data_IF_715614428292
#
_entry.id   IF_715614428292
#
_cell.length_a   1.000
_cell.length_b   1.000
_cell.length_c   1.000
_cell.angle_alpha   90.00
_cell.angle_beta   90.00
_cell.angle_gamma   90.00
#
_symmetry.space_group_name_H-M   'P 1'
#
loop_
_entity.id
_entity.type
_entity.pdbx_description
1 polymer ?
#
# COMPACT_ATOMS: atom_id res chain seq x y z
N UNK A 1 -8.58 12.51 -6.16
CA UNK A 1 -8.81 11.35 -6.52
C UNK A 1 -9.91 11.03 -6.01
N UNK A 2 -10.71 10.55 -6.44
CA UNK A 2 -11.83 9.90 -5.40
C UNK A 2 -11.36 7.83 -5.11
N UNK A 3 -10.33 7.51 -4.14
CA UNK A 3 -10.28 6.66 -3.61
C UNK A 3 -11.39 5.65 -3.98
N UNK A 4 -11.07 4.30 -4.89
CA UNK A 4 -12.21 3.25 -4.51
C UNK A 4 -11.30 1.96 -3.40
N UNK A 5 -12.43 1.19 -2.97
CA UNK A 5 -12.19 -0.21 -2.77
C UNK A 5 -11.26 -0.99 -3.36
N UNK A 6 -11.33 -1.11 -4.39
CA UNK A 6 -10.94 -1.92 -5.72
C UNK A 6 -9.46 -1.62 -5.65
N UNK A 7 -8.59 0.24 -5.74
CA UNK A 7 -7.65 0.95 -5.92
C UNK A 7 -6.82 -0.07 -4.84
N UNK A 8 -7.34 0.36 -3.36
CA UNK A 8 -6.66 -0.18 -2.06
C UNK A 8 -6.45 -1.41 -2.13
N UNK A 9 -7.23 -2.81 -2.65
CA UNK A 9 -6.62 -4.04 -2.79
C UNK A 9 -5.82 -4.20 -3.82
N UNK A 10 -5.91 -3.43 -5.04
CA UNK A 10 -4.75 -3.57 -6.00
C UNK A 10 -3.34 -2.84 -5.75
N UNK A 11 -3.62 -2.24 -4.75
CA UNK A 11 -2.15 -1.24 -4.11
C UNK A 11 -1.17 -1.98 -3.96
N UNK A 12 -0.14 -1.46 -4.30
CA UNK A 12 0.93 -2.17 -3.51
C UNK A 12 2.29 -1.83 -3.50
N UNK A 13 1.71 -1.02 -1.93
CA UNK A 13 2.99 0.23 -1.43
C UNK A 13 4.25 -0.43 -0.89
N UNK A 14 5.42 -0.18 -1.06
CA UNK A 14 6.39 -0.65 -0.16
C UNK A 14 6.37 -0.60 1.30
N UNK A 15 6.52 -1.77 1.48
CA UNK A 15 6.86 -2.25 3.25
C UNK A 15 8.13 -1.21 3.98
N UNK A 16 7.66 -0.29 5.18
CA UNK A 16 8.49 0.66 5.68
C UNK A 16 9.38 -0.25 6.28
N UNK A 17 9.11 -1.56 6.87
CA UNK A 17 10.42 -2.13 7.12
C UNK A 17 11.64 -3.27 6.29
N UNK A 18 10.68 -3.44 5.46
CA UNK A 18 11.94 -4.71 4.48
C UNK A 18 12.23 -3.93 2.87
N UNK A 19 10.79 -2.88 2.54
CA UNK A 19 10.97 -2.55 1.40
C UNK A 19 10.19 -3.22 0.13
N UNK A 20 10.20 -4.38 0.70
CA UNK A 20 8.98 -5.20 -0.08
C UNK A 20 7.61 -4.76 -0.50
N UNK A 21 7.34 -5.12 -2.15
CA UNK A 21 5.90 -4.63 -2.44
C UNK A 21 4.93 -5.62 -2.65
N UNK A 22 4.99 -7.00 -1.88
CA UNK A 22 4.55 -8.06 -1.46
C UNK A 22 3.32 -7.53 -0.23
N UNK A 23 2.61 -6.91 -0.33
CA UNK A 23 1.71 -5.94 0.73
C UNK A 23 0.48 -5.94 0.29
N UNK A 24 -0.07 -5.85 0.95
CA UNK A 24 -1.93 -5.64 1.37
C UNK A 24 -2.24 -4.57 2.10
N UNK A 25 -3.57 -3.58 1.73
CA UNK A 25 -4.29 -2.71 2.22
C UNK A 25 -5.12 -3.71 3.42
N UNK A 26 -5.61 -3.77 4.49
CA UNK A 26 -6.67 -4.43 5.21
C UNK A 26 -7.33 -3.11 5.41
N UNK A 27 -8.71 -3.34 5.36
CA UNK A 27 -9.69 -2.14 5.41
C UNK A 27 -10.36 -2.21 6.89
N UNK A 28 -10.98 -0.98 7.49
CA UNK A 28 -11.40 -1.03 8.23
C UNK A 28 -12.56 -1.54 8.86
N UNK A 29 -13.45 -1.69 7.69
CA UNK A 29 -14.94 -3.05 7.29
C UNK A 29 -14.57 -4.29 7.46
N UNK A 30 -12.86 -4.54 7.65
CA UNK A 30 -12.63 -5.94 7.93
C UNK A 30 -13.05 -6.41 9.18
N UNK A 31 -13.87 -7.77 9.18
CA UNK A 31 -14.02 -8.16 10.55
C UNK A 31 -13.07 -8.63 11.89
N UNK A 32 -12.27 -9.02 10.88
CA UNK A 32 -11.28 -9.53 11.75
C UNK A 32 -10.34 -8.28 12.31
N UNK A 33 -10.26 -6.63 11.68
CA UNK A 33 -9.39 -5.69 12.36
C UNK A 33 -10.41 -4.94 13.42
N UNK A 34 -9.65 -5.18 14.84
CA UNK A 34 -10.47 -4.38 15.81
C UNK A 34 -10.11 -3.02 15.96
N UNK A 35 -8.84 -2.78 15.13
CA UNK A 35 -8.60 -1.30 14.79
C UNK A 35 -9.64 -0.59 14.19
N UNK A 36 -10.19 -0.67 13.63
CA UNK A 36 -10.78 -0.27 12.68
C UNK A 36 -10.16 1.05 11.82
N UNK A 37 -8.44 0.59 11.53
CA UNK A 37 -7.80 1.68 10.75
C UNK A 37 -7.61 1.32 9.66
N UNK A 38 -7.33 1.90 8.49
CA UNK A 38 -6.16 1.18 7.24
C UNK A 38 -4.73 0.70 7.77
N UNK A 39 -4.77 -0.59 7.70
CA UNK A 39 -3.49 -1.39 8.20
C UNK A 39 -2.85 -2.21 6.49
N UNK A 40 -1.50 -1.53 6.36
CA UNK A 40 -0.54 -2.22 6.13
C UNK A 40 0.11 -3.26 6.22
N UNK A 41 -0.06 -4.71 5.59
CA UNK A 41 0.41 -5.68 6.12
C UNK A 41 1.17 -6.12 5.25
N UNK A 42 2.34 -6.31 5.18
CA UNK A 42 3.53 -7.22 4.49
C UNK A 42 3.43 -8.39 4.70
N UNK A 43 3.47 -9.46 3.69
CA UNK A 43 3.44 -10.86 3.62
C UNK A 43 4.40 -11.43 3.11
N UNK A 44 5.90 -10.25 3.24
CA UNK A 44 7.55 -10.74 2.95
C UNK A 44 7.89 -11.17 4.59
N UNK A 45 7.57 -10.05 5.24
CA UNK A 45 8.08 -10.05 6.29
C UNK A 45 7.26 -10.16 7.13
N UNK A 46 6.08 -10.34 7.39
CA UNK A 46 4.98 -10.30 8.67
C UNK A 46 4.69 -9.28 9.29
N UNK A 47 4.86 -7.92 9.26
CA UNK A 47 4.69 -6.88 9.95
C UNK A 47 3.54 -6.47 9.58
N UNK A 48 2.54 -5.59 9.87
CA UNK A 48 1.57 -4.94 10.70
C UNK A 48 2.22 -3.39 10.47
N UNK A 49 1.45 -2.07 9.89
CA UNK A 49 1.47 -1.23 10.17
C UNK A 49 0.20 -0.44 10.07
N UNK A 50 -0.21 0.63 11.02
CA UNK A 50 -1.12 1.60 10.85
C UNK A 50 -0.81 2.67 9.71
N UNK A 51 -1.90 2.49 8.72
CA UNK A 51 -1.77 3.77 7.32
C UNK A 51 -2.43 4.88 8.17
N UNK A 52 -1.58 6.17 8.66
CA UNK A 52 -2.31 7.24 9.37
C UNK A 52 -3.12 8.42 8.32
N UNK A 53 -2.97 8.51 7.04
CA UNK A 53 -2.92 8.75 5.99
C UNK A 53 -3.14 8.19 4.87
N UNK A 54 -4.39 7.76 4.64
CA UNK A 54 -4.44 6.41 3.67
C UNK A 54 -4.69 7.68 1.58
N UNK A 55 -4.64 8.54 1.85
CA UNK A 55 -4.26 9.50 0.58
C UNK A 55 -3.36 9.43 0.25
N UNK A 56 -2.11 9.80 1.17
CA UNK A 56 -0.63 10.40 0.99
C UNK A 56 -0.15 8.95 0.42
N UNK A 57 -0.32 8.27 1.45
CA UNK A 57 -0.02 6.46 0.86
C UNK A 57 -0.13 5.82 -0.55
N UNK A 58 -1.33 6.35 -1.17
CA UNK A 58 -2.17 6.07 -2.78
C UNK A 58 -1.12 6.97 -3.48
N UNK A 59 -0.89 8.21 -3.40
CA UNK A 59 -0.68 9.20 -4.15
C UNK A 59 1.09 8.41 -4.32
N UNK A 60 1.61 8.61 -2.99
CA UNK A 60 3.25 8.16 -2.93
C UNK A 60 3.33 6.95 -4.10
N UNK A 61 2.39 5.62 -3.77
CA UNK A 61 2.73 4.88 -4.26
C UNK A 61 2.60 4.89 -6.10
N UNK A 62 1.91 5.51 -6.25
CA UNK A 62 1.50 5.70 -7.72
C UNK A 62 2.22 6.62 -8.36
N UNK A 63 3.29 7.81 -7.56
CA UNK A 63 3.76 8.54 -8.14
C UNK A 63 5.25 7.46 -8.40
N UNK A 64 5.54 6.37 -6.88
CA UNK A 64 7.05 5.54 -7.06
C UNK A 64 6.73 4.94 -8.73
N UNK A 65 5.62 4.26 -8.64
CA UNK A 65 5.45 3.76 -9.74
C UNK A 65 5.30 3.96 -10.98
N UNK A 66 4.74 5.06 -11.18
CA UNK A 66 5.14 5.83 -12.08
C UNK A 66 6.52 6.19 -12.96
N UNK A 67 7.63 6.54 -11.85
CA UNK A 67 8.48 6.27 -12.19
C UNK A 67 9.65 5.49 -12.11
N UNK A 68 9.04 3.97 -11.55
CA UNK A 68 9.86 3.01 -12.22
C UNK A 68 9.60 2.62 -13.87
N UNK A 69 8.19 2.54 -14.04
CA UNK A 69 7.63 2.84 -15.45
C UNK A 69 8.67 3.69 -16.67
N UNK A 70 8.91 4.79 -15.85
CA UNK A 70 9.87 6.05 -16.72
C UNK A 70 11.08 5.83 -16.77
N UNK A 71 11.53 4.85 -15.63
CA UNK A 71 13.04 4.56 -15.90
C UNK A 71 13.61 3.51 -16.36
N UNK A 72 12.58 2.42 -16.87
CA UNK A 72 12.24 1.16 -17.45
C UNK A 72 13.35 1.20 -19.22
N UNK A 73 13.47 2.52 -19.36
CA UNK A 73 14.09 2.45 -20.52
C UNK A 73 15.93 3.03 -20.49
N UNK A 74 16.78 1.86 -20.11
CA UNK A 74 17.92 1.87 -20.75
C UNK A 74 18.63 0.36 -21.24
N UNK A 75 18.91 0.18 -22.26
CA UNK A 75 20.05 -1.15 -22.85
C UNK A 75 19.62 -2.63 -22.92
#
# INVERSE_FOLDING_TARGET
>A
MRITKRMLMELRPRCPGCRSTLTRIILPETEWNESKQYLLHCKHCGHVFPIEDIEELVRKTLEEQAEEEEGGIEL
#
